data_IF_424614580733
#
_entry.id   IF_424614580733
#
_cell.length_a   1.000
_cell.length_b   1.000
_cell.length_c   1.000
_cell.angle_alpha   90.00
_cell.angle_beta   90.00
_cell.angle_gamma   90.00
#
_symmetry.space_group_name_H-M   'P 1'
#
loop_
_entity.id
_entity.type
_entity.pdbx_description
1 polymer ?
#
# COMPACT_ATOMS: atom_id res chain seq x y z
N UNK A 1 20.30 8.34 13.90
CA UNK A 1 18.82 6.91 13.07
C UNK A 1 18.47 6.26 14.50
N UNK A 2 17.84 6.89 15.17
CA UNK A 2 17.48 6.06 16.29
C UNK A 2 16.49 5.33 15.92
N UNK A 3 16.53 4.18 15.10
CA UNK A 3 15.25 3.15 14.90
C UNK A 3 15.35 2.05 15.55
N UNK A 4 14.74 1.75 16.79
CA UNK A 4 14.72 0.73 17.26
C UNK A 4 13.54 -0.64 16.95
N UNK A 5 13.53 -1.47 17.58
CA UNK A 5 12.86 -2.43 17.53
C UNK A 5 11.32 -1.89 17.41
N UNK A 6 11.33 -0.85 18.71
CA UNK A 6 10.24 -0.37 18.68
C UNK A 6 9.42 0.98 18.24
N UNK A 7 10.33 1.29 17.11
CA UNK A 7 10.09 1.90 16.04
C UNK A 7 11.10 3.24 15.80
N UNK A 8 10.12 3.94 15.43
CA UNK A 8 11.38 5.76 15.80
C UNK A 8 10.50 6.39 17.24
N UNK A 9 11.79 7.14 17.88
CA UNK A 9 11.57 7.34 18.61
C UNK A 9 10.43 8.44 19.26
N UNK A 10 9.76 8.44 20.23
CA UNK A 10 8.24 9.30 20.42
C UNK A 10 7.24 9.15 18.84
N UNK A 11 7.16 8.41 17.79
CA UNK A 11 6.96 8.22 17.30
C UNK A 11 5.91 7.03 16.83
N UNK A 12 6.49 5.59 17.70
CA UNK A 12 6.30 4.12 17.70
C UNK A 12 6.63 3.25 16.28
N UNK A 13 5.91 1.65 16.11
CA UNK A 13 6.08 1.98 15.25
C UNK A 13 5.54 1.28 13.95
N UNK A 14 6.49 1.57 13.03
CA UNK A 14 6.04 1.63 11.60
C UNK A 14 5.25 0.60 10.72
N UNK A 15 5.18 -0.46 11.64
CA UNK A 15 4.30 -1.78 10.92
C UNK A 15 4.41 -1.75 9.83
N UNK A 16 5.50 -1.80 9.08
CA UNK A 16 5.75 -2.44 7.56
C UNK A 16 6.28 -4.10 8.02
N UNK A 17 5.95 -4.43 6.26
CA UNK A 17 6.06 -5.90 5.99
C UNK A 17 7.97 -6.18 5.88
N UNK A 18 8.21 -7.25 6.42
CA UNK A 18 9.47 -7.68 6.11
C UNK A 18 9.52 -7.66 4.16
N UNK A 19 8.78 -7.41 3.59
CA UNK A 19 9.07 -6.89 2.20
C UNK A 19 9.53 -5.70 1.67
N UNK A 20 8.70 -5.03 2.63
CA UNK A 20 8.77 -3.79 2.25
C UNK A 20 10.11 -2.97 2.87
N UNK A 21 10.19 -3.69 4.40
CA UNK A 21 11.57 -3.45 4.82
C UNK A 21 13.08 -3.69 3.85
N UNK A 22 13.04 -4.75 3.34
CA UNK A 22 13.64 -5.51 2.19
C UNK A 22 14.15 -4.32 0.96
N UNK A 23 12.56 -3.74 0.63
CA UNK A 23 12.54 -2.97 -0.63
C UNK A 23 13.07 -1.35 -0.64
N UNK A 24 12.47 -0.92 0.58
CA UNK A 24 13.31 0.10 0.91
C UNK A 24 14.75 0.20 1.94
N UNK A 25 15.70 -0.96 2.36
CA UNK A 25 16.97 -1.05 2.53
C UNK A 25 17.35 -1.29 1.07
N UNK A 26 17.30 -1.80 -0.16
CA UNK A 26 17.56 -1.81 -0.87
C UNK A 26 17.50 -0.68 -1.79
N UNK A 27 16.36 0.50 -1.91
CA UNK A 27 16.82 1.64 -2.40
C UNK A 27 17.45 2.19 -1.59
N UNK A 28 17.65 2.17 -0.33
CA UNK A 28 18.79 3.47 0.02
C UNK A 28 20.01 2.63 0.15
N UNK A 29 20.10 1.46 -0.14
CA UNK A 29 21.69 0.66 -0.26
C UNK A 29 22.28 1.22 -1.35
N UNK A 30 21.21 1.15 -2.76
CA UNK A 30 21.47 1.58 -3.63
C UNK A 30 22.15 3.21 -3.92
N UNK A 31 21.46 4.23 -3.22
CA UNK A 31 21.75 5.88 -3.63
C UNK A 31 22.52 5.71 -1.97
N UNK A 32 23.33 4.92 -1.44
CA UNK A 32 24.78 5.26 -0.56
C UNK A 32 24.35 6.26 0.50
N UNK A 33 23.59 5.84 1.02
CA UNK A 33 22.55 6.89 2.25
C UNK A 33 21.57 6.63 3.47
N UNK A 34 21.64 6.56 4.25
CA UNK A 34 20.81 6.10 5.52
C UNK A 34 19.28 6.58 5.02
N UNK A 35 18.56 6.28 5.01
CA UNK A 35 16.96 6.71 5.27
C UNK A 35 16.89 7.94 6.44
N UNK A 36 16.24 8.80 5.83
CA UNK A 36 15.85 9.92 7.20
C UNK A 36 14.64 9.24 8.15
N UNK A 37 13.77 9.73 9.03
CA UNK A 37 12.77 9.46 9.50
C UNK A 37 11.27 9.89 8.95
N UNK A 38 11.34 11.41 8.30
CA UNK A 38 10.37 11.27 7.36
C UNK A 38 9.87 10.68 6.68
N UNK A 39 11.18 9.90 5.50
CA UNK A 39 11.04 9.29 4.43
C UNK A 39 10.18 7.78 4.86
N UNK A 40 10.97 7.56 6.46
CA UNK A 40 10.19 5.55 6.32
C UNK A 40 9.33 6.35 7.14
N UNK A 41 9.05 7.42 7.76
CA UNK A 41 7.30 7.72 7.96
C UNK A 41 6.12 7.88 6.98
N UNK A 42 6.75 8.34 6.01
CA UNK A 42 6.06 8.37 5.08
C UNK A 42 5.48 7.29 3.84
N UNK A 43 6.91 6.26 3.86
CA UNK A 43 6.48 5.24 3.08
C UNK A 43 5.55 4.21 4.11
N UNK A 44 5.77 4.13 5.27
CA UNK A 44 5.23 3.33 6.34
C UNK A 44 3.55 3.46 6.52
N UNK A 45 3.22 5.11 6.22
CA UNK A 45 1.80 5.64 6.31
C UNK A 45 1.41 5.31 4.63
N UNK A 46 2.05 5.24 3.71
CA UNK A 46 1.38 5.16 2.08
C UNK A 46 1.57 3.19 1.84
N UNK A 47 2.56 2.44 2.24
CA UNK A 47 2.49 1.27 1.63
C UNK A 47 1.45 1.06 3.00
N UNK A 48 0.78 0.93 4.08
CA UNK A 48 0.41 0.71 5.35
C UNK A 48 -0.90 -0.20 4.57
N UNK A 49 -1.79 -1.76 4.77
CA UNK A 49 -2.21 -2.19 4.36
C UNK A 49 -4.06 -1.29 4.37
N UNK A 50 -4.10 -0.29 5.02
CA UNK A 50 -4.84 0.37 4.44
C UNK A 50 -4.81 1.16 3.83
N UNK A 51 -3.93 2.29 3.44
CA UNK A 51 -3.56 2.94 2.17
C UNK A 51 -3.70 2.10 0.90
N UNK A 52 -2.67 1.26 0.83
CA UNK A 52 -2.93 0.51 -0.53
C UNK A 52 -3.84 -0.44 -0.50
N UNK A 53 -4.63 -1.05 0.29
CA UNK A 53 -5.51 -1.93 -0.09
C UNK A 53 -5.34 -3.02 -0.43
N UNK A 54 -4.00 -3.70 0.23
CA UNK A 54 -3.51 -4.64 0.00
C UNK A 54 -4.70 -6.25 -0.04
N UNK A 55 -5.75 -6.06 0.73
CA UNK A 55 -6.21 -7.15 0.90
C UNK A 55 -7.54 -7.39 -0.17
N UNK A 56 -7.99 -6.27 -0.53
CA UNK A 56 -8.74 -5.97 -1.37
C UNK A 56 -8.34 -6.35 -2.90
N UNK A 57 -7.31 -6.15 -3.21
CA UNK A 57 -6.22 -6.25 -4.17
C UNK A 57 -5.97 -7.74 -4.65
N UNK A 58 -5.33 -8.74 -3.64
CA UNK A 58 -4.54 -9.78 -3.30
C UNK A 58 -5.78 -10.74 -3.69
N UNK A 59 -5.17 -11.76 -4.61
CA UNK A 59 -6.21 -13.23 -5.17
C UNK A 59 -6.68 -13.91 -3.49
N UNK A 60 -7.59 -14.75 -3.79
CA UNK A 60 -7.43 -15.16 -2.42
C UNK A 60 -8.45 -16.69 -3.26
N UNK A 61 -8.16 -17.83 -2.40
CA UNK A 61 -8.81 -18.95 -3.26
C UNK A 61 -8.82 -18.83 -4.40
N UNK A 62 -10.01 -19.23 -4.80
CA UNK A 62 -10.52 -19.50 -6.67
C UNK A 62 -10.52 -17.82 -7.03
N UNK A 63 -10.57 -16.97 -6.60
CA UNK A 63 -10.89 -15.64 -6.47
C UNK A 63 -9.04 -14.97 -7.34
N UNK A 64 -8.60 -15.21 -7.76
CA UNK A 64 -7.60 -14.86 -8.35
C UNK A 64 -7.48 -13.34 -8.86
N UNK A 65 -8.67 -12.25 -9.02
CA UNK A 65 -8.26 -11.08 -9.36
C UNK A 65 -8.56 -10.27 -8.50
N UNK A 66 -9.17 -10.98 -7.50
CA UNK A 66 -8.87 -10.07 -5.60
C UNK A 66 -10.23 -9.44 -5.84
N UNK A 67 -11.14 -9.25 -4.24
CA UNK A 67 -11.96 -9.20 -3.82
C UNK A 67 -12.70 -8.11 -4.51
N UNK A 68 -12.01 -6.59 -4.64
CA UNK A 68 -11.79 -5.74 -5.19
C UNK A 68 -12.60 -5.36 -6.64
N UNK A 69 -12.16 -6.15 -7.66
CA UNK A 69 -11.85 -6.43 -9.00
C UNK A 69 -13.38 -6.94 -8.81
N UNK A 70 -13.52 -8.35 -8.31
CA UNK A 70 -14.68 -9.54 -8.55
C UNK A 70 -15.76 -9.19 -7.86
N UNK A 71 -16.17 -8.67 -6.96
CA UNK A 71 -16.66 -8.34 -5.93
C UNK A 71 -17.49 -6.76 -6.31
N UNK A 72 -16.88 -5.89 -6.06
CA UNK A 72 -16.83 -4.70 -6.05
C UNK A 72 -17.21 -4.20 -7.59
N UNK A 73 -15.71 -4.28 -8.29
CA UNK A 73 -15.64 -3.46 -9.56
C UNK A 73 -16.67 -4.17 -10.62
N UNK A 74 -16.69 -5.57 -10.63
CA UNK A 74 -17.54 -6.70 -11.48
C UNK A 74 -19.24 -5.81 -11.25
N UNK A 75 -19.67 -5.98 -9.93
CA UNK A 75 -21.25 -5.81 -9.87
C UNK A 75 -21.46 -4.24 -10.64
N UNK A 76 -20.89 -3.05 -10.35
CA UNK A 76 -20.39 -1.83 -10.76
C UNK A 76 -20.90 -1.89 -12.12
N UNK A 77 -19.81 -2.61 -12.94
CA UNK A 77 -19.76 -2.88 -14.23
C UNK A 77 -20.82 -3.26 -14.52
N UNK A 78 -21.30 -4.48 -14.02
CA UNK A 78 -22.84 -5.12 -14.31
C UNK A 78 -23.70 -4.79 -14.70
N UNK A 79 -24.26 -4.03 -13.59
CA UNK A 79 -25.60 -2.93 -13.46
C UNK A 79 -25.22 -1.93 -14.18
N UNK A 80 -24.31 -1.03 -14.67
CA UNK A 80 -24.35 -0.02 -15.33
C UNK A 80 -25.16 0.80 -15.39
N UNK A 81 -25.13 1.02 -13.94
CA UNK A 81 -26.53 2.09 -13.93
C UNK A 81 -26.04 3.79 -14.36
N UNK A 82 -27.57 4.17 -14.76
CA UNK A 82 -27.30 5.63 -16.02
C UNK A 82 -27.03 6.68 -14.50
N UNK A 83 -27.44 6.14 -13.22
CA UNK A 83 -27.17 7.42 -12.10
C UNK A 83 -25.87 7.80 -11.85
N UNK A 84 -24.79 6.73 -12.33
CA UNK A 84 -23.61 6.72 -11.78
C UNK A 84 -22.54 7.03 -12.98
N UNK A 85 -22.20 8.23 -12.16
CA UNK A 85 -21.47 9.70 -13.40
C UNK A 85 -20.07 8.89 -13.70
N UNK A 86 -19.60 8.46 -12.48
CA UNK A 86 -18.12 7.96 -12.38
C UNK A 86 -17.98 7.14 -11.60
N UNK A 87 -17.25 6.00 -11.88
CA UNK A 87 -16.87 5.02 -10.80
C UNK A 87 -15.69 4.38 -11.20
N UNK A 88 -14.66 4.47 -10.25
CA UNK A 88 -12.98 4.22 -10.15
C UNK A 88 -12.24 4.48 -11.30
N UNK A 89 -12.47 6.11 -10.69
CA UNK A 89 -11.22 6.69 -11.65
C UNK A 89 -10.31 6.16 -11.55
N UNK A 90 -9.11 6.53 -12.59
CA UNK A 90 -7.85 5.65 -12.29
C UNK A 90 -6.79 6.79 -11.24
N UNK A 91 -6.31 6.46 -10.20
CA UNK A 91 -5.85 7.11 -9.08
C UNK A 91 -4.58 6.03 -8.85
N UNK A 92 -3.95 6.12 -10.29
CA UNK A 92 -2.83 5.24 -10.04
C UNK A 92 -1.40 6.10 -9.73
N UNK A 93 -1.38 7.20 -8.44
CA UNK A 93 -0.22 7.38 -7.96
C UNK A 93 -0.36 7.09 -6.29
N UNK A 94 -0.02 6.62 -5.65
CA UNK A 94 2.05 6.59 -5.60
C UNK A 94 1.98 5.12 -4.75
N UNK A 95 2.23 4.10 -6.11
CA UNK A 95 3.73 3.19 -5.57
C UNK A 95 4.68 3.22 -6.01
N UNK A 96 5.57 3.57 -5.21
CA UNK A 96 7.48 3.70 -5.52
C UNK A 96 7.58 2.56 -5.69
#
# INVERSE_FOLDING_TARGET
MQISKDGIQNRGPLNLSLDALKAIRAYFEKHNRSPNDIELETLAQTWSEHCKHNIFSSSIDEIASGLYKHYIKRATTDINSPICVSTFPNVRTIAA
#
